data_IF_844138913213
#
_entry.id   IF_844138913213
#
_cell.length_a   1.000
_cell.length_b   1.000
_cell.length_c   1.000
_cell.angle_alpha   90.00
_cell.angle_beta   90.00
_cell.angle_gamma   90.00
#
_symmetry.space_group_name_H-M   'P 1'
#
loop_
_entity.id
_entity.type
_entity.pdbx_description
1 polymer ?
#
# COMPACT_ATOMS: atom_id res chain seq x y z
N UNK A 1 -7.81 -30.47 -5.77
CA UNK A 1 -6.37 -29.66 -5.59
C UNK A 1 -6.40 -28.81 -7.30
N UNK A 2 -6.54 -27.33 -7.28
CA UNK A 2 -6.58 -26.68 -8.36
C UNK A 2 -5.29 -26.23 -8.85
N UNK A 3 -5.12 -26.09 -9.58
CA UNK A 3 -3.32 -25.92 -10.45
C UNK A 3 -3.77 -24.20 -10.20
N UNK A 4 -2.86 -23.62 -9.54
CA UNK A 4 -2.89 -22.33 -9.04
C UNK A 4 -1.94 -21.70 -10.25
N UNK A 5 -2.25 -21.07 -11.64
CA UNK A 5 -1.16 -20.83 -12.26
C UNK A 5 -0.30 -19.62 -12.09
N UNK A 6 1.15 -19.92 -11.86
CA UNK A 6 2.06 -18.85 -11.51
C UNK A 6 1.77 -17.71 -11.92
N UNK A 7 1.44 -17.57 -12.62
CA UNK A 7 1.08 -16.45 -13.92
C UNK A 7 0.06 -15.20 -12.93
N UNK A 8 -1.08 -16.06 -12.55
CA UNK A 8 -2.07 -15.20 -11.91
C UNK A 8 -1.69 -14.71 -10.35
N UNK A 9 -0.72 -15.19 -9.71
CA UNK A 9 -0.14 -14.76 -8.86
C UNK A 9 0.79 -13.58 -8.79
N UNK A 10 1.05 -13.22 -9.78
CA UNK A 10 2.06 -12.18 -9.93
C UNK A 10 0.84 -11.20 -10.67
N UNK A 11 -0.42 -10.87 -10.92
CA UNK A 11 -0.98 -10.10 -11.19
C UNK A 11 -2.28 -9.84 -9.67
N UNK A 12 -2.44 -10.62 -8.65
CA UNK A 12 -3.29 -10.34 -7.84
C UNK A 12 -2.46 -8.99 -6.50
N UNK A 13 -3.48 -8.96 -6.07
CA UNK A 13 -3.41 -7.22 -5.11
C UNK A 13 -2.80 -7.88 -3.80
N UNK A 14 -1.19 -7.12 -3.83
CA UNK A 14 0.06 -7.58 -3.06
C UNK A 14 0.79 -6.32 -2.33
N UNK A 15 1.68 -6.74 -1.54
CA UNK A 15 2.15 -5.38 -0.89
C UNK A 15 3.67 -5.70 -2.38
N UNK A 16 3.67 -4.61 -2.83
CA UNK A 16 5.26 -4.74 -3.19
C UNK A 16 6.57 -3.55 -2.76
N UNK A 17 7.74 -3.90 -2.84
CA UNK A 17 8.65 -3.34 -2.14
C UNK A 17 8.81 -1.82 -2.70
N UNK A 18 8.98 -1.00 -2.00
CA UNK A 18 9.45 0.69 -2.48
C UNK A 18 10.19 1.40 -1.07
N UNK A 19 11.32 1.97 -1.56
CA UNK A 19 12.45 2.48 -0.81
C UNK A 19 11.86 3.48 -1.10
N UNK A 20 11.77 4.96 -0.15
CA UNK A 20 11.31 6.49 -0.10
C UNK A 20 12.60 6.71 0.29
N UNK A 21 13.42 7.24 -0.60
CA UNK A 21 14.61 8.54 -0.04
C UNK A 21 14.04 9.85 0.50
N UNK A 22 14.21 10.07 1.11
CA UNK A 22 14.27 12.04 1.34
C UNK A 22 15.14 12.76 0.77
N UNK A 23 16.26 12.35 0.15
CA UNK A 23 16.65 13.13 -1.37
C UNK A 23 16.39 13.34 -2.25
N UNK A 24 15.24 12.15 -2.46
CA UNK A 24 14.96 12.32 -3.30
C UNK A 24 13.74 12.98 -4.08
N UNK A 25 13.24 12.85 -2.76
CA UNK A 25 12.16 14.32 -2.52
C UNK A 25 12.41 15.52 -1.87
N UNK A 26 13.76 16.13 -2.31
CA UNK A 26 14.42 16.92 -1.86
C UNK A 26 13.86 17.43 -0.18
N UNK A 27 13.71 16.77 0.88
CA UNK A 27 13.40 17.06 2.03
C UNK A 27 15.00 16.64 3.08
N UNK A 28 16.23 16.64 2.10
CA UNK A 28 17.39 16.11 3.01
C UNK A 28 18.22 17.20 3.53
N UNK A 29 17.60 18.72 3.59
CA UNK A 29 17.99 20.17 3.87
C UNK A 29 17.43 20.06 5.51
N UNK A 30 15.81 19.57 5.73
CA UNK A 30 15.27 19.62 7.01
C UNK A 30 14.97 18.25 7.53
N UNK A 31 15.21 17.05 6.54
CA UNK A 31 15.08 15.43 8.00
C UNK A 31 16.65 15.43 8.20
N UNK A 32 17.30 14.93 9.24
CA UNK A 32 18.37 14.64 9.64
C UNK A 32 18.52 13.15 9.55
N UNK A 33 17.55 12.58 10.03
CA UNK A 33 17.68 11.25 9.97
C UNK A 33 15.67 10.25 9.76
N UNK A 34 15.94 9.25 9.08
CA UNK A 34 16.34 8.43 8.13
C UNK A 34 16.93 8.78 7.32
N UNK A 35 17.93 8.35 5.68
CA UNK A 35 18.11 9.26 4.87
C UNK A 35 16.60 8.94 4.16
N UNK A 36 15.82 7.57 4.20
CA UNK A 36 14.94 7.34 3.81
C UNK A 36 14.33 5.89 3.99
N UNK A 37 13.46 5.58 4.01
CA UNK A 37 12.66 3.99 4.76
C UNK A 37 11.83 3.30 3.61
N UNK A 38 11.61 2.27 4.09
CA UNK A 38 10.88 0.92 2.91
C UNK A 38 8.94 1.48 3.44
N UNK A 39 8.83 1.77 2.68
CA UNK A 39 7.63 2.77 2.66
C UNK A 39 6.57 1.47 1.94
N UNK A 40 7.06 0.54 1.03
CA UNK A 40 6.19 -0.24 0.36
C UNK A 40 4.90 0.08 -0.52
N UNK A 41 4.56 -0.79 -1.40
CA UNK A 41 2.95 0.22 -1.70
C UNK A 41 1.88 -1.21 -1.88
N UNK A 42 0.94 -0.76 -2.42
CA UNK A 42 0.03 -1.95 -2.46
C UNK A 42 -0.25 -2.48 -3.89
N UNK A 43 -0.59 -2.79 -4.92
CA UNK A 43 -0.99 -2.83 -5.97
C UNK A 43 -1.51 -4.46 -7.12
N UNK A 44 -2.01 -4.48 -7.71
CA UNK A 44 -2.80 -5.76 -8.25
C UNK A 44 -4.00 -5.95 -8.64
N UNK A 45 -4.59 -6.83 -9.07
CA UNK A 45 -5.78 -7.27 -9.06
C UNK A 45 -6.69 -7.76 -7.92
N UNK A 46 -7.98 -7.40 -7.50
CA UNK A 46 -9.32 -7.63 -6.85
C UNK A 46 -9.72 -8.40 -7.58
N UNK A 47 -9.87 -9.64 -8.24
CA UNK A 47 -10.64 -10.38 -9.26
C UNK A 47 -11.25 -11.59 -8.61
N UNK A 48 -12.29 -12.24 -8.57
CA UNK A 48 -12.77 -12.80 -8.16
C UNK A 48 -11.89 -14.90 -9.06
N UNK A 49 -11.97 -15.54 -7.77
CA UNK A 49 -12.15 -15.30 -6.57
C UNK A 49 -11.25 -14.53 -5.48
N UNK A 50 -11.84 -13.85 -4.92
CA UNK A 50 -11.05 -13.40 -3.72
C UNK A 50 -10.29 -13.78 -2.71
N UNK A 51 -8.78 -14.00 -2.64
CA UNK A 51 -7.85 -14.78 -1.75
C UNK A 51 -7.91 -14.21 -0.90
N UNK A 52 -7.91 -15.12 0.61
CA UNK A 52 -8.28 -14.66 2.24
C UNK A 52 -6.94 -14.04 2.98
N UNK A 53 -5.97 -14.26 1.74
CA UNK A 53 -4.67 -13.23 1.99
C UNK A 53 -5.00 -11.62 1.60
N UNK A 54 -6.08 -11.07 0.60
CA UNK A 54 -6.14 -10.17 0.63
C UNK A 54 -7.81 -9.15 1.62
N UNK A 55 -7.74 -9.84 2.90
CA UNK A 55 -8.60 -9.41 3.48
C UNK A 55 -9.58 -8.70 3.13
N UNK A 56 -10.24 -9.05 2.16
CA UNK A 56 -11.33 -8.40 1.88
C UNK A 56 -12.55 -8.11 2.60
N UNK A 57 -13.19 -6.80 2.56
CA UNK A 57 -14.26 -6.69 3.59
C UNK A 57 -15.60 -7.50 2.93
N UNK A 58 -16.54 -7.64 3.49
CA UNK A 58 -17.82 -7.68 2.95
C UNK A 58 -18.25 -6.72 2.16
N UNK A 59 -18.20 -5.48 1.63
CA UNK A 59 -18.46 -5.17 0.87
C UNK A 59 -17.60 -5.14 -0.30
N UNK A 60 -16.25 -5.48 -0.54
CA UNK A 60 -15.18 -5.55 -1.54
C UNK A 60 -16.00 -6.97 -2.02
N UNK A 61 -16.21 -8.21 -1.59
CA UNK A 61 -16.43 -9.51 -1.61
C UNK A 61 -17.91 -8.95 -2.89
N UNK A 62 -19.13 -8.23 -2.13
CA UNK A 62 -20.54 -8.28 -3.10
C UNK A 62 -19.43 -6.89 -4.05
N UNK A 63 -19.66 -5.92 -3.97
CA UNK A 63 -18.65 -5.20 -5.35
C UNK A 63 -17.74 -5.83 -6.03
N UNK A 64 -17.14 -7.25 -6.15
CA UNK A 64 -16.25 -7.96 -6.98
C UNK A 64 -17.69 -9.19 -7.79
N UNK A 65 -18.73 -9.23 -6.58
CA UNK A 65 -19.71 -9.91 -7.62
C UNK A 65 -20.54 -9.44 -8.04
N UNK A 66 -20.88 -8.03 -8.18
CA UNK A 66 -21.71 -7.01 -8.67
C UNK A 66 -20.91 -6.76 -9.75
N UNK A 67 -19.74 -6.68 -9.92
CA UNK A 67 -18.70 -6.67 -11.15
C UNK A 67 -18.53 -7.56 -12.22
N UNK A 68 -18.83 -8.49 -11.60
CA UNK A 68 -18.81 -9.84 -12.37
C UNK A 68 -20.16 -9.68 -13.44
N UNK A 69 -21.30 -9.19 -12.83
CA UNK A 69 -22.38 -9.28 -13.50
C UNK A 69 -23.10 -8.05 -14.21
N UNK A 70 -22.08 -6.78 -13.73
CA UNK A 70 -22.44 -5.74 -14.37
C UNK A 70 -21.23 -4.43 -14.50
N UNK A 71 -20.50 -4.88 -15.38
CA UNK A 71 -18.69 -4.15 -14.87
C UNK A 71 -19.14 -2.87 -15.33
N UNK A 72 -19.84 -2.46 -16.36
CA UNK A 72 -19.86 -0.83 -16.87
C UNK A 72 -20.52 -0.12 -15.51
N UNK A 73 -21.33 -0.39 -14.70
CA UNK A 73 -21.87 -0.07 -13.68
C UNK A 73 -21.14 0.37 -12.24
N UNK A 74 -20.27 -0.96 -12.33
CA UNK A 74 -19.31 -0.96 -10.60
C UNK A 74 -18.32 -1.59 -10.91
N UNK A 75 -17.02 -0.57 -11.06
CA UNK A 75 -15.58 -1.24 -10.61
C UNK A 75 -15.49 -2.02 -10.29
N UNK A 76 -14.50 -2.75 -10.08
CA UNK A 76 -12.99 -3.66 -9.24
C UNK A 76 -12.94 -3.00 -7.64
N UNK A 77 -12.80 -3.58 -6.28
CA UNK A 77 -12.51 -3.28 -5.58
C UNK A 77 -10.95 -2.70 -6.21
N UNK A 78 -10.14 -1.63 -4.93
CA UNK A 78 -8.72 -1.90 -5.25
C UNK A 78 -8.14 -1.95 -4.63
N UNK A 79 -6.69 -2.13 -5.22
CA UNK A 79 -5.87 -2.93 -3.88
C UNK A 79 -5.25 -1.84 -3.11
N UNK A 80 -5.65 -1.64 -1.58
CA UNK A 80 -5.47 -0.53 -0.68
C UNK A 80 -4.76 -1.62 0.76
N UNK A 81 -3.61 -0.39 1.07
CA UNK A 81 -2.88 -0.63 2.66
C UNK A 81 -3.85 -1.23 3.81
N UNK A 82 -3.80 -2.25 4.54
CA UNK A 82 -5.08 -2.26 5.53
C UNK A 82 -4.33 -2.16 6.61
N UNK A 83 -3.33 -2.07 6.87
CA UNK A 83 -2.87 -1.43 7.79
C UNK A 83 -1.03 -1.23 7.69
N UNK A 84 -0.50 -0.15 8.24
CA UNK A 84 0.34 0.35 8.58
C UNK A 84 1.70 1.09 9.82
N UNK A 85 2.27 0.74 9.45
CA UNK A 85 3.02 0.76 10.56
C UNK A 85 4.11 2.11 10.67
N UNK A 86 3.99 2.95 11.65
CA UNK A 86 4.75 4.54 11.90
C UNK A 86 5.94 4.12 12.40
N UNK A 87 6.46 5.34 11.62
CA UNK A 87 8.14 5.74 11.48
C UNK A 87 8.54 7.02 12.33
N UNK A 88 9.74 6.86 12.85
CA UNK A 88 10.20 8.01 13.55
C UNK A 88 11.26 8.87 12.64
N UNK A 89 10.75 9.94 12.36
CA UNK A 89 11.91 11.05 12.19
C UNK A 89 12.49 11.98 12.40
N UNK A 90 13.65 12.51 12.50
CA UNK A 90 14.99 13.15 13.26
C UNK A 90 14.77 14.19 12.45
N UNK A 91 14.32 15.86 12.61
CA UNK A 91 14.29 17.24 11.73
C UNK A 91 14.52 18.16 12.47
N UNK A 92 14.49 18.98 11.79
CA UNK A 92 14.51 20.81 12.31
C UNK A 92 13.38 21.68 11.99
N UNK A 93 13.18 21.75 13.15
CA UNK A 93 11.56 22.71 13.00
C UNK A 93 11.86 24.11 12.44
N UNK A 94 11.06 24.75 12.22
CA UNK A 94 11.16 26.36 11.66
C UNK A 94 12.10 27.01 13.07
N UNK A 95 11.98 26.42 14.52
CA UNK A 95 12.93 27.84 15.30
C UNK A 95 14.57 26.81 15.43
N UNK A 96 15.00 25.94 14.05
CA UNK A 96 15.87 25.19 14.24
C UNK A 96 16.43 24.79 15.39
N UNK A 97 14.99 24.24 16.04
CA UNK A 97 15.19 22.85 16.82
C UNK A 97 14.94 21.36 16.42
N UNK A 98 15.73 20.42 17.15
CA UNK A 98 16.00 18.99 16.81
C UNK A 98 14.76 18.21 17.44
N UNK A 99 14.04 18.30 16.30
CA UNK A 99 12.56 17.41 17.02
C UNK A 99 12.51 15.79 16.65
N UNK A 100 12.65 14.81 17.71
CA UNK A 100 12.36 13.39 17.16
C UNK A 100 10.63 13.62 16.93
N UNK A 101 9.82 13.04 15.94
CA UNK A 101 8.73 12.45 15.98
C UNK A 101 8.01 11.69 15.41
N UNK A 102 7.59 10.67 16.00
CA UNK A 102 6.53 9.45 15.16
C UNK A 102 5.54 10.09 14.39
N UNK A 103 5.80 9.80 13.33
CA UNK A 103 4.51 9.61 12.26
C UNK A 103 3.80 7.98 12.17
N UNK A 104 2.61 8.46 12.30
CA UNK A 104 1.42 7.31 12.07
C UNK A 104 0.68 7.36 11.18
#
# INVERSE_FOLDING_TARGET
ASDYNSSELKTACRKHELYVSFQDLGWQDWIIAPKGYAANYCDGECSFPLNAHMNATNHAIVQTLVHLMNPEYVPKPCCAPTKLNAISVLYFDDNSNVILKKYR
#
